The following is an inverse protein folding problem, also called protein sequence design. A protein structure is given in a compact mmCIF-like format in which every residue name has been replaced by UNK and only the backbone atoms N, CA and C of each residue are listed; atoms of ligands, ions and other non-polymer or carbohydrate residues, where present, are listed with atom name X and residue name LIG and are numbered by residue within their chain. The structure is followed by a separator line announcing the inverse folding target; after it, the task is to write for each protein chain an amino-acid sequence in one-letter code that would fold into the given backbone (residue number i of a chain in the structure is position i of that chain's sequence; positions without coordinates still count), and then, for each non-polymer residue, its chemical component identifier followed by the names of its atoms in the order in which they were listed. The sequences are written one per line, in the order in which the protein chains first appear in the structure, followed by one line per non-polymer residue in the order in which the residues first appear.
data_IF_680361932176
#
_entry.id   IF_680361932176
#
_cell.length_a   1.000
_cell.length_b   1.000
_cell.length_c   1.000
_cell.angle_alpha   90.00
_cell.angle_beta   90.00
_cell.angle_gamma   90.00
#
_symmetry.space_group_name_H-M   'P 1'
#
loop_
_entity.id
_entity.type
_entity.pdbx_description
1 polymer ?
#
# COMPACT_ATOMS: atom_id res chain seq x y z
N UNK A 1 31.77 3.20 -5.50
CA UNK A 1 30.77 2.47 -5.55
C UNK A 1 29.38 3.00 -6.40
N UNK A 2 29.22 1.93 -7.32
CA UNK A 2 28.42 2.09 -8.77
C UNK A 2 27.15 2.36 -8.33
N UNK A 3 26.36 3.55 -8.43
CA UNK A 3 25.13 3.86 -8.65
C UNK A 3 24.69 3.18 -9.65
N UNK A 4 23.48 2.69 -9.43
CA UNK A 4 22.77 1.90 -10.38
C UNK A 4 22.13 2.43 -11.86
N UNK A 5 22.62 1.65 -13.05
CA UNK A 5 21.81 2.47 -14.48
C UNK A 5 20.57 1.59 -14.21
N UNK A 6 19.68 2.28 -14.93
CA UNK A 6 17.56 1.67 -14.92
C UNK A 6 17.06 1.98 -13.92
N UNK A 7 16.95 2.30 -12.74
CA UNK A 7 15.58 2.96 -12.26
C UNK A 7 16.29 4.04 -11.44
N UNK A 8 15.74 5.48 -11.84
CA UNK A 8 16.37 6.50 -11.00
C UNK A 8 15.88 6.53 -9.65
N UNK A 9 16.29 6.38 -8.19
CA UNK A 9 16.70 6.47 -7.23
C UNK A 9 16.84 8.01 -6.95
N UNK A 10 16.09 8.88 -6.35
CA UNK A 10 16.17 10.30 -6.72
C UNK A 10 18.11 10.77 -5.99
N UNK A 11 18.45 11.79 -7.03
CA UNK A 11 19.73 12.12 -6.82
C UNK A 11 19.55 13.08 -5.08
N UNK A 12 20.54 12.28 -4.06
CA UNK A 12 20.07 13.40 -3.14
C UNK A 12 21.78 14.47 -3.04
N UNK A 13 20.56 15.23 -2.60
CA UNK A 13 21.16 17.07 -1.99
C UNK A 13 21.89 15.88 -0.82
N UNK A 14 23.51 16.29 -0.10
CA UNK A 14 23.87 15.69 1.17
C UNK A 14 23.99 14.48 1.92
N UNK A 15 24.48 13.31 0.67
CA UNK A 15 24.03 11.95 1.07
C UNK A 15 24.60 11.17 2.49
N UNK A 16 25.37 12.05 3.15
CA UNK A 16 25.56 11.43 4.40
C UNK A 16 24.50 12.33 5.32
N UNK A 17 23.97 13.13 5.25
CA UNK A 17 22.51 13.39 6.62
C UNK A 17 21.74 12.19 5.78
N UNK A 18 21.39 11.82 4.33
CA UNK A 18 20.55 10.92 4.54
C UNK A 18 20.95 9.48 5.11
N UNK A 19 22.23 8.91 4.98
CA UNK A 19 22.44 7.84 5.94
C UNK A 19 22.33 7.78 7.15
N UNK A 20 22.83 9.12 7.89
CA UNK A 20 22.69 8.97 9.56
C UNK A 20 21.30 9.35 10.00
N UNK A 21 20.48 9.49 9.16
CA UNK A 21 18.57 9.30 9.63
C UNK A 21 18.07 8.00 9.35
N UNK A 22 18.51 7.46 8.46
CA UNK A 22 18.19 6.17 8.01
C UNK A 22 18.74 5.47 8.99
N UNK A 23 20.17 5.39 8.98
CA UNK A 23 20.50 4.33 10.49
C UNK A 23 19.72 4.99 12.17
N UNK A 24 19.05 6.41 12.28
CA UNK A 24 18.41 6.35 13.07
C UNK A 24 16.99 5.47 13.30
N UNK A 25 16.09 5.46 11.88
CA UNK A 25 15.31 5.00 11.55
C UNK A 25 15.26 3.22 11.71
N UNK A 26 16.25 2.88 11.22
CA UNK A 26 16.92 1.27 11.55
C UNK A 26 16.95 0.70 12.65
N UNK A 27 17.79 1.46 13.22
CA UNK A 27 18.14 1.04 14.36
C UNK A 27 16.85 1.27 15.54
N UNK A 28 15.26 1.27 15.27
CA UNK A 28 14.46 1.27 16.06
C UNK A 28 13.47 0.51 14.76
N UNK A 29 13.56 -0.19 14.12
CA UNK A 29 12.53 -0.74 13.05
C UNK A 29 12.87 -1.61 12.82
N UNK A 30 12.08 -2.78 12.51
CA UNK A 30 12.33 -3.95 11.57
C UNK A 30 11.33 -3.65 10.15
N UNK A 31 11.92 -4.49 9.45
CA UNK A 31 11.31 -4.49 7.35
C UNK A 31 9.84 -5.16 7.94
N UNK A 32 9.12 -4.67 7.08
CA UNK A 32 7.52 -5.18 7.63
C UNK A 32 7.47 -6.48 7.33
N UNK A 33 7.95 -7.76 6.09
CA UNK A 33 8.17 -8.48 5.90
C UNK A 33 9.01 -9.69 7.42
N UNK A 34 9.63 -8.84 8.53
CA UNK A 34 10.10 -9.62 9.04
C UNK A 34 9.04 -9.48 11.03
N UNK A 35 8.28 -8.43 10.63
CA UNK A 35 7.01 -7.98 11.70
C UNK A 35 5.51 -9.14 11.31
N UNK A 36 5.80 -8.94 9.99
CA UNK A 36 4.42 -9.60 9.07
C UNK A 36 4.93 -10.53 7.89
N UNK A 37 4.43 -11.77 7.97
CA UNK A 37 4.88 -12.30 6.68
C UNK A 37 5.21 -11.61 5.77
N UNK A 38 6.15 -11.92 4.58
CA UNK A 38 6.23 -11.52 3.27
C UNK A 38 4.68 -11.43 2.57
N UNK A 39 4.08 -12.58 2.55
CA UNK A 39 2.97 -12.56 1.67
C UNK A 39 1.77 -11.54 2.61
N UNK A 40 2.27 -10.68 3.42
CA UNK A 40 0.99 -9.94 3.93
C UNK A 40 0.69 -8.55 2.86
N UNK A 41 1.29 -7.74 1.83
CA UNK A 41 1.35 -7.34 0.72
C UNK A 41 1.32 -8.03 -0.40
N UNK A 42 -0.14 -7.82 -1.25
CA UNK A 42 -0.87 -8.40 -2.27
C UNK A 42 -1.44 -7.55 -3.24
N UNK A 43 -1.43 -8.13 -4.42
CA UNK A 43 -1.89 -7.03 -5.80
C UNK A 43 -3.87 -7.59 -5.72
N UNK A 44 -4.16 -6.29 -6.34
CA UNK A 44 -5.55 -6.30 -6.56
C UNK A 44 -5.93 -7.66 -7.58
N UNK A 45 -7.60 -7.35 -7.44
CA UNK A 45 -7.90 -8.03 -9.03
C UNK A 45 -6.83 -8.26 -10.53
N UNK A 46 -6.22 -9.00 -10.94
CA UNK A 46 -5.96 -9.07 -12.28
C UNK A 46 -6.92 -9.63 -13.22
N UNK A 47 -7.43 -8.43 -14.08
CA UNK A 47 -8.95 -9.02 -14.84
C UNK A 47 -8.74 -8.55 -16.14
N UNK A 48 -7.17 -8.42 -16.56
CA UNK A 48 -6.87 -8.14 -17.87
C UNK A 48 -7.63 -6.93 -18.64
N UNK A 49 -8.18 -6.89 -19.76
CA UNK A 49 -9.22 -6.43 -20.39
C UNK A 49 -10.90 -7.08 -20.42
N UNK A 50 -10.82 -7.58 -19.30
CA UNK A 50 -12.45 -8.53 -19.11
C UNK A 50 -12.78 -7.78 -17.91
N UNK A 51 -12.37 -6.57 -17.36
CA UNK A 51 -13.26 -5.98 -16.20
C UNK A 51 -14.71 -6.24 -16.32
N UNK A 52 -15.17 -6.06 -17.68
CA UNK A 52 -16.94 -5.96 -17.46
C UNK A 52 -17.31 -7.21 -17.57
N UNK A 53 -16.64 -8.50 -17.36
CA UNK A 53 -17.00 -9.51 -17.07
C UNK A 53 -17.25 -9.91 -15.52
N UNK A 54 -17.11 -9.08 -14.73
CA UNK A 54 -16.57 -9.43 -13.36
C UNK A 54 -17.15 -7.87 -12.54
N UNK A 55 -17.18 -6.64 -13.28
CA UNK A 55 -17.30 -5.38 -12.80
C UNK A 55 -18.53 -4.86 -12.99
N UNK A 56 -19.40 -4.42 -12.29
CA UNK A 56 -20.66 -4.10 -12.32
C UNK A 56 -20.86 -2.82 -11.81
N UNK A 57 -21.78 -1.83 -12.74
CA UNK A 57 -22.62 -0.63 -12.01
C UNK A 57 -23.52 -1.30 -11.16
N UNK A 58 -24.31 -1.95 -10.91
CA UNK A 58 -25.50 -2.52 -9.80
C UNK A 58 -24.47 -3.07 -9.01
N UNK A 59 -24.67 -3.17 -7.67
CA UNK A 59 -24.66 -4.02 -6.62
C UNK A 59 -25.43 -4.99 -6.75
N UNK A 60 -25.29 -6.72 -6.81
CA UNK A 60 -26.03 -7.71 -6.67
C UNK A 60 -25.18 -8.56 -5.76
N UNK A 61 -26.18 -8.78 -4.67
CA UNK A 61 -25.93 -9.77 -2.82
C UNK A 61 -24.64 -9.40 -2.74
N UNK A 62 -23.83 -10.56 -3.47
CA UNK A 62 -22.61 -10.93 -2.77
C UNK A 62 -21.56 -10.23 -3.67
N UNK A 63 -21.82 -8.84 -3.99
CA UNK A 63 -20.39 -8.20 -4.91
C UNK A 63 -20.15 -7.51 -3.61
N UNK A 64 -18.84 -7.14 -3.85
CA UNK A 64 -17.82 -6.27 -3.36
C UNK A 64 -17.40 -4.88 -3.60
N UNK A 65 -17.00 -4.03 -3.06
CA UNK A 65 -17.37 -2.57 -3.76
C UNK A 65 -16.08 -2.88 -4.39
N UNK A 66 -15.64 -1.95 -5.35
CA UNK A 66 -14.44 -2.15 -6.39
C UNK A 66 -13.64 -0.84 -6.51
N UNK A 67 -12.58 -0.35 -5.98
CA UNK A 67 -11.81 0.72 -5.86
C UNK A 67 -10.42 0.65 -6.98
N UNK A 68 -10.41 1.77 -7.46
CA UNK A 68 -9.26 1.87 -8.97
C UNK A 68 -8.80 3.02 -8.69
N UNK A 69 -7.45 3.00 -8.51
CA UNK A 69 -6.19 3.75 -8.49
C UNK A 69 -6.48 5.06 -7.43
N UNK A 70 -6.29 5.95 -8.01
CA UNK A 70 -6.27 7.51 -7.76
C UNK A 70 -7.87 8.18 -7.44
N UNK A 71 -8.81 7.21 -8.87
CA UNK A 71 -10.59 7.50 -8.52
C UNK A 71 -10.98 7.43 -7.18
N UNK A 72 -10.31 6.28 -6.60
CA UNK A 72 -10.82 5.64 -5.55
C UNK A 72 -10.03 5.99 -3.80
N UNK A 73 -8.46 6.13 -4.31
CA UNK A 73 -7.83 6.44 -3.21
C UNK A 73 -6.81 7.51 -3.85
N UNK A 74 -7.94 9.16 -3.50
CA UNK A 74 -6.72 9.80 -4.52
C UNK A 74 -5.99 10.59 -2.67
N UNK A 75 -5.97 10.77 -1.88
CA UNK A 75 -5.05 11.01 -0.92
C UNK A 75 -5.04 9.96 0.37
N UNK A 76 -4.04 10.41 1.18
CA UNK A 76 -4.33 9.31 2.51
C UNK A 76 -5.44 9.26 3.41
N UNK A 77 -5.68 8.23 3.70
CA UNK A 77 -7.08 8.38 4.57
C UNK A 77 -8.62 8.45 3.49
N UNK A 78 -8.17 8.64 2.44
CA UNK A 78 -9.67 9.07 1.62
C UNK A 78 -9.77 7.98 0.50
N UNK A 79 -11.17 6.94 0.89
CA UNK A 79 -11.47 6.01 -0.19
C UNK A 79 -13.26 6.72 -0.43
N UNK A 80 -12.76 6.84 -2.02
CA UNK A 80 -14.08 7.00 -2.49
C UNK A 80 -14.75 5.83 -3.29
N UNK A 81 -15.89 5.48 -3.09
CA UNK A 81 -16.73 4.80 -3.71
C UNK A 81 -17.41 5.31 -5.02
N UNK A 82 -16.99 4.61 -5.98
CA UNK A 82 -16.98 5.00 -7.11
C UNK A 82 -18.21 4.51 -7.92
N UNK A 83 -19.18 3.85 -7.07
CA UNK A 83 -20.23 3.03 -7.60
C UNK A 83 -19.89 1.70 -8.75
N UNK A 84 -18.48 1.32 -8.87
CA UNK A 84 -18.46 -0.10 -9.34
C UNK A 84 -18.31 -1.56 -8.10
N UNK A 85 -18.85 -2.13 -8.56
CA UNK A 85 -19.26 -3.27 -7.73
C UNK A 85 -18.42 -4.87 -8.62
N UNK A 86 -17.50 -5.25 -7.58
CA UNK A 86 -16.75 -6.69 -8.27
C UNK A 86 -17.21 -7.99 -7.74
N UNK A 87 -17.77 -9.25 -8.81
CA UNK A 87 -18.44 -9.85 -8.18
C UNK A 87 -17.68 -10.94 -8.51
N UNK A 88 -17.27 -12.34 -7.42
CA UNK A 88 -16.72 -13.08 -7.11
C UNK A 88 -16.69 -13.95 -7.85
N UNK A 89 -16.17 -14.45 -8.90
CA UNK A 89 -17.18 -15.84 -9.73
C UNK A 89 -15.86 -16.56 -10.25
N UNK A 90 -15.36 -17.47 -9.49
CA UNK A 90 -14.15 -18.57 -9.32
C UNK A 90 -13.93 -19.48 -10.77
N UNK A 91 -15.57 -19.94 -10.73
CA UNK A 91 -16.14 -20.87 -11.97
C UNK A 91 -16.20 -20.37 -13.22
N UNK A 92 -16.09 -19.29 -13.43
CA UNK A 92 -15.86 -18.10 -14.95
C UNK A 92 -14.86 -17.95 -14.97
N UNK A 93 -14.21 -17.54 -14.00
CA UNK A 93 -12.63 -17.09 -13.74
C UNK A 93 -11.84 -18.24 -14.28
N UNK A 94 -12.09 -19.67 -14.08
CA UNK A 94 -11.26 -20.66 -14.75
C UNK A 94 -11.66 -21.22 -16.07
N UNK A 95 -12.92 -20.65 -16.58
CA UNK A 95 -13.71 -21.32 -17.81
C UNK A 95 -12.67 -20.15 -18.74
N UNK A 96 -12.71 -18.65 -18.40
CA UNK A 96 -11.73 -17.97 -19.16
C UNK A 96 -10.32 -17.96 -19.30
N UNK A 97 -9.59 -18.53 -18.02
CA UNK A 97 -8.38 -18.91 -17.67
C UNK A 97 -8.31 -19.67 -18.96
N UNK A 98 -8.75 -21.00 -19.49
CA UNK A 98 -8.89 -22.22 -19.23
C UNK A 98 -8.85 -21.64 -21.36
N UNK A 99 -9.47 -20.86 -21.32
CA UNK A 99 -9.93 -20.28 -23.11
C UNK A 99 -8.71 -19.62 -23.29
N UNK A 100 -7.99 -18.98 -22.60
CA UNK A 100 -7.03 -18.00 -22.75
C UNK A 100 -5.38 -18.57 -22.63
N UNK A 101 -5.56 -20.08 -21.88
CA UNK A 101 -4.46 -20.86 -21.94
C UNK A 101 -4.24 -21.42 -23.52
N UNK A 102 -5.33 -21.75 -23.76
CA UNK A 102 -5.77 -22.11 -25.21
C UNK A 102 -4.79 -21.32 -26.37
N UNK A 103 -5.71 -20.46 -26.28
CA UNK A 103 -5.32 -19.57 -27.63
C UNK A 103 -3.68 -19.26 -27.37
N UNK A 104 -3.25 -19.08 -26.13
CA UNK A 104 -1.82 -18.55 -26.20
C UNK A 104 -1.12 -19.78 -26.38
N UNK A 105 -1.29 -21.17 -26.33
CA UNK A 105 -0.55 -22.27 -26.13
C UNK A 105 -0.65 -22.38 -27.90
N UNK A 106 -1.83 -22.08 -29.17
CA UNK A 106 -1.75 -22.39 -30.46
C UNK A 106 -0.76 -21.14 -30.91
N UNK A 107 -0.65 -19.83 -30.31
CA UNK A 107 -0.03 -19.31 -30.35
C UNK A 107 1.64 -19.09 -30.03
N UNK A 108 2.02 -20.60 -29.56
CA UNK A 108 3.72 -20.64 -29.20
C UNK A 108 4.03 -19.82 -27.82
N UNK A 109 3.11 -18.78 -27.33
CA UNK A 109 3.76 -18.41 -26.05
C UNK A 109 3.68 -18.87 -24.83
N UNK A 110 4.92 -19.07 -24.51
CA UNK A 110 5.32 -19.70 -23.15
C UNK A 110 4.56 -18.99 -21.84
N UNK A 111 4.89 -17.39 -21.44
CA UNK A 111 4.39 -16.85 -20.55
C UNK A 111 3.06 -16.72 -20.87
N UNK A 112 2.00 -17.24 -20.26
CA UNK A 112 0.59 -17.09 -20.57
C UNK A 112 -0.14 -16.29 -19.52
N UNK A 113 -0.43 -15.15 -19.60
CA UNK A 113 -1.56 -13.86 -18.85
C UNK A 113 -2.63 -14.81 -17.97
N UNK A 114 -2.92 -14.64 -17.64
CA UNK A 114 -4.53 -15.22 -16.72
C UNK A 114 -5.28 -14.02 -15.58
N UNK A 115 -6.29 -13.88 -15.52
CA UNK A 115 -7.17 -13.56 -15.18
C UNK A 115 -6.67 -14.15 -13.31
N UNK A 116 -6.71 -13.44 -12.41
CA UNK A 116 -6.33 -13.72 -10.94
C UNK A 116 -6.96 -12.54 -10.14
N UNK A 117 -7.98 -13.32 -9.26
CA UNK A 117 -8.62 -12.77 -8.22
C UNK A 117 -7.59 -12.86 -7.02
N UNK A 118 -7.16 -13.71 -6.51
CA UNK A 118 -6.72 -14.23 -5.46
C UNK A 118 -7.77 -15.22 -3.78
N UNK A 119 -7.34 -15.15 -2.91
CA UNK A 119 -7.91 -15.21 -1.73
C UNK A 119 -9.56 -14.47 -1.54
N UNK A 120 -10.79 -15.33 -2.02
CA UNK A 120 -11.81 -14.73 -0.94
C UNK A 120 -12.00 -14.03 0.06
N UNK A 121 -11.61 -14.42 1.15
CA UNK A 121 -11.23 -14.02 2.58
C UNK A 121 -10.30 -12.78 2.93
N UNK A 122 -9.67 -12.34 1.98
CA UNK A 122 -9.44 -11.07 1.51
C UNK A 122 -10.09 -10.03 1.18
N UNK A 123 -11.39 -10.09 0.43
CA UNK A 123 -12.42 -9.23 0.29
C UNK A 123 -13.28 -9.17 1.64
N UNK A 124 -13.74 -10.13 2.54
CA UNK A 124 -14.37 -10.58 3.44
C UNK A 124 -13.72 -9.53 4.60
N UNK A 125 -12.50 -9.72 4.67
CA UNK A 125 -11.46 -8.72 5.91
C UNK A 125 -11.35 -7.34 5.76
N UNK A 126 -10.90 -6.74 6.78
CA UNK A 126 -10.67 -5.80 7.17
C UNK A 126 -9.54 -5.34 6.29
N UNK A 127 -8.94 -4.18 5.81
CA UNK A 127 -7.53 -4.24 5.21
C UNK A 127 -7.39 -3.06 4.70
N UNK A 128 -6.06 -2.52 4.34
CA UNK A 128 -5.58 -1.00 3.72
C UNK A 128 -5.30 -1.44 2.20
N UNK A 129 -5.84 -0.29 1.79
CA UNK A 129 -5.38 0.12 0.06
C UNK A 129 -4.19 0.92 0.13
N UNK A 130 -3.48 0.47 -0.80
CA UNK A 130 -1.91 1.26 -0.89
C UNK A 130 -2.15 2.24 -2.22
N UNK A 131 -2.20 3.19 -2.59
CA UNK A 131 -1.93 3.14 -4.60
C UNK A 131 -0.62 2.49 -4.99
N UNK A 132 -0.35 2.26 -5.58
CA UNK A 132 0.19 1.57 -6.76
C UNK A 132 1.76 2.82 -7.42
N UNK A 133 0.99 3.86 -8.11
CA UNK A 133 1.51 4.36 -8.93
C UNK A 133 1.10 5.83 -8.17
N UNK A 134 2.36 6.52 -7.81
CA UNK A 134 2.31 7.75 -6.83
C UNK A 134 3.51 8.09 -6.52
N UNK A 135 4.27 9.58 -6.18
CA UNK A 135 5.13 10.31 -5.55
C UNK A 135 5.37 9.54 -4.50
N UNK A 136 4.47 9.41 -3.70
CA UNK A 136 4.21 9.29 -2.00
C UNK A 136 3.35 7.56 -1.65
N UNK A 137 3.18 7.70 -0.40
CA UNK A 137 2.75 6.50 -0.10
C UNK A 137 1.68 7.12 0.28
N UNK A 138 0.36 6.29 -0.31
CA UNK A 138 -0.94 7.08 -0.48
C UNK A 138 -1.56 5.68 0.05
N UNK A 139 -2.22 5.41 1.38
CA UNK A 139 -3.09 4.46 2.13
C UNK A 139 -3.78 4.93 2.51
N UNK A 140 -5.32 3.85 2.61
CA UNK A 140 -6.68 4.02 3.57
C UNK A 140 -6.60 2.70 4.10
N UNK A 141 -7.23 2.75 4.88
CA UNK A 141 -8.29 1.63 5.65
C UNK A 141 -9.45 1.72 5.66
N UNK A 142 -9.35 0.37 5.44
CA UNK A 142 -11.71 -0.41 4.62
C UNK A 142 -11.58 -1.31 6.00
N UNK A 143 -12.81 -1.01 6.64
CA UNK A 143 -13.53 -2.57 7.39
C UNK A 143 -14.27 -3.14 6.81
N UNK A 144 -15.19 -2.86 5.49
CA UNK A 144 -16.06 -2.99 4.88
C UNK A 144 -15.11 -4.57 3.81
N UNK A 145 -16.08 -5.07 3.37
CA UNK A 145 -16.12 -5.77 2.29
C UNK A 145 -15.98 -5.34 1.13
N UNK A 146 -14.84 -5.60 0.53
CA UNK A 146 -14.15 -4.88 -0.73
C UNK A 146 -13.44 -5.34 -1.72
N UNK A 147 -13.23 -5.25 -2.52
CA UNK A 147 -12.03 -5.64 -3.85
C UNK A 147 -11.52 -4.00 -4.12
N UNK A 148 -10.48 -3.88 -5.02
CA UNK A 148 -9.87 -3.45 -6.23
C UNK A 148 -9.34 -3.87 -7.09
N UNK A 149 -8.80 -3.12 -8.10
CA UNK A 149 -7.90 -3.79 -9.52
C UNK A 149 -6.67 -3.95 -8.70
N UNK A 150 -5.62 -4.35 -9.96
CA UNK A 150 -4.20 -4.41 -10.08
C UNK A 150 -3.64 -2.96 -9.84
N UNK A 151 -4.11 -1.49 -9.94
CA UNK A 151 -3.55 -0.51 -9.72
C UNK A 151 -3.59 0.34 -8.19
N UNK A 152 -4.01 -0.61 -6.98
CA UNK A 152 -3.88 -0.68 -5.74
C UNK A 152 -3.41 -2.08 -4.85
N UNK A 153 -2.39 -1.55 -4.13
CA UNK A 153 -1.71 -3.21 -3.25
C UNK A 153 -2.90 -2.98 -2.27
N UNK A 154 -3.03 -4.22 -1.23
CA UNK A 154 -4.00 -4.61 -0.28
C UNK A 154 -2.70 -5.34 1.01
N UNK A 155 -3.69 -5.01 2.22
CA UNK A 155 -2.47 -5.27 3.13
C UNK A 155 -3.70 -5.54 3.89
N UNK A 156 -3.90 -7.01 4.21
CA UNK A 156 -5.14 -7.75 5.21
C UNK A 156 -4.37 -9.18 5.97
N UNK A 157 -4.77 -9.01 6.73
CA UNK A 157 -4.44 -10.14 7.56
C UNK A 157 -5.56 -11.42 7.40
N UNK A 158 -5.14 -12.93 7.53
CA UNK A 158 -5.73 -13.93 7.50
C UNK A 158 -7.04 -13.61 9.13
N UNK A 159 -7.94 -14.46 8.60
CA UNK A 159 -9.24 -14.60 10.03
C UNK A 159 -8.86 -14.92 11.23
N UNK A 160 -7.42 -15.82 11.71
CA UNK A 160 -6.77 -16.24 13.05
C UNK A 160 -5.74 -15.49 13.65
N UNK A 161 -5.75 -14.36 13.09
CA UNK A 161 -4.51 -13.18 13.07
C UNK A 161 -5.27 -12.45 14.34
N UNK A 162 -4.75 -12.44 15.52
CA UNK A 162 -5.18 -11.82 16.93
C UNK A 162 -5.16 -10.20 16.73
N UNK A 163 -5.73 -9.47 16.90
CA UNK A 163 -5.82 -8.01 16.80
C UNK A 163 -5.23 -7.20 15.70
N UNK A 164 -5.84 -8.03 14.32
CA UNK A 164 -5.59 -8.02 13.07
C UNK A 164 -5.87 -6.32 12.86
N UNK A 165 -7.39 -5.66 12.79
CA UNK A 165 -7.71 -4.57 12.98
C UNK A 165 -7.02 -3.30 13.36
N UNK A 166 -6.62 -3.92 14.96
CA UNK A 166 -5.66 -2.78 15.46
C UNK A 166 -4.13 -2.38 14.77
N UNK A 167 -3.87 -3.76 14.31
CA UNK A 167 -2.08 -3.52 13.15
C UNK A 167 -2.44 -2.67 12.23
N UNK A 168 -3.48 -3.17 11.58
CA UNK A 168 -4.05 -2.03 10.41
C UNK A 168 -4.42 -1.16 10.49
N UNK A 169 -4.89 -0.18 11.46
CA UNK A 169 -4.52 1.05 12.11
C UNK A 169 -3.25 1.49 12.46
N UNK A 170 -2.30 1.12 13.12
CA UNK A 170 -1.54 1.38 13.06
C UNK A 170 -0.36 1.47 11.48
N UNK A 171 -0.58 0.72 10.77
CA UNK A 171 -0.25 0.41 9.95
C UNK A 171 0.04 1.51 8.78
N UNK A 172 -1.38 1.73 8.82
CA UNK A 172 -2.07 2.83 7.90
C UNK A 172 -1.82 4.12 8.13
N UNK A 173 -1.30 4.45 10.19
CA UNK A 173 -1.14 5.74 10.41
C UNK A 173 0.51 5.83 10.14
N UNK A 174 1.44 4.73 10.51
CA UNK A 174 2.63 4.51 9.80
C UNK A 174 2.97 4.85 8.45
N UNK A 175 1.94 4.49 7.77
CA UNK A 175 2.20 4.19 5.90
C UNK A 175 1.90 5.75 5.49
N UNK A 176 1.49 6.16 5.86
CA UNK A 176 0.66 8.07 5.93
C UNK A 176 1.83 8.73 6.59
N UNK A 177 3.09 8.21 7.13
CA UNK A 177 3.79 9.45 7.87
C UNK A 177 4.85 9.80 6.83
N UNK A 178 5.17 11.21 7.53
CA UNK A 178 6.63 11.94 6.52
C UNK A 178 7.85 10.85 6.74
N UNK A 179 8.02 9.57 7.83
CA UNK A 179 9.20 9.06 7.99
C UNK A 179 8.86 7.77 6.56
N UNK A 180 7.36 7.17 6.58
CA UNK A 180 7.71 6.06 5.81
C UNK A 180 7.79 7.13 4.30
N UNK A 181 7.16 7.74 4.15
CA UNK A 181 7.22 8.50 2.64
C UNK A 181 8.83 8.93 2.53
N UNK A 182 9.15 9.08 3.26
CA UNK A 182 11.16 9.50 3.37
C UNK A 182 11.52 8.43 2.82
N UNK A 183 11.59 7.26 2.81
CA UNK A 183 12.21 5.85 3.59
C UNK A 183 11.76 5.78 1.68
N UNK A 184 10.31 5.71 1.57
CA UNK A 184 9.59 5.63 0.55
C UNK A 184 10.02 5.92 -0.72
N UNK A 185 10.48 7.32 -0.74
CA UNK A 185 10.86 8.05 -2.27
C UNK A 185 12.29 7.50 -2.54
N UNK A 186 13.01 7.31 -1.36
CA UNK A 186 14.77 6.75 -1.40
C UNK A 186 14.99 5.49 -1.97
N UNK A 187 13.95 4.56 -1.64
CA UNK A 187 14.33 2.77 -1.30
C UNK A 187 12.94 2.35 -2.53
N UNK A 188 11.70 2.66 -2.85
CA UNK A 188 10.92 1.93 -2.88
C UNK A 188 10.40 2.54 -4.37
N UNK A 189 9.86 3.75 -4.07
CA UNK A 189 9.33 4.73 -5.40
C UNK A 189 10.01 4.81 -6.15
N UNK A 190 10.00 4.71 -7.07
CA UNK A 190 10.96 4.05 -8.48
C UNK A 190 10.56 5.30 -9.59
N UNK A 191 11.12 6.41 -10.03
CA UNK A 191 10.83 7.75 -10.97
C UNK A 191 11.68 7.01 -12.32
N UNK A 192 10.86 7.08 -13.55
CA UNK A 192 11.49 6.87 -14.41
C UNK A 192 10.72 7.82 -15.48
N UNK A 193 12.01 8.89 -15.91
CA UNK A 193 11.47 10.16 -16.84
C UNK A 193 10.32 9.39 -18.03
N UNK A 194 9.38 10.42 -18.07
CA UNK A 194 8.20 9.91 -18.69
C UNK A 194 7.84 8.69 -18.84
N UNK A 195 7.45 8.27 -17.27
CA UNK A 195 6.64 7.31 -16.91
C UNK A 195 5.96 7.59 -15.41
N UNK A 196 4.96 7.50 -15.08
CA UNK A 196 4.72 7.56 -13.81
C UNK A 196 5.45 7.10 -12.60
N UNK A 197 5.68 7.49 -11.50
CA UNK A 197 6.29 6.90 -10.50
C UNK A 197 4.97 5.31 -10.03
N UNK A 198 6.11 4.45 -9.93
CA UNK A 198 5.73 3.01 -9.13
C UNK A 198 6.36 2.27 -7.90
N UNK A 199 5.87 1.56 -7.51
CA UNK A 199 6.70 0.40 -6.39
C UNK A 199 6.54 -0.58 -6.61
N UNK A 200 7.22 -1.64 -6.66
CA UNK A 200 7.06 -2.71 -6.65
C UNK A 200 6.65 -3.61 -5.07
N UNK A 201 6.16 -4.39 -4.81
CA UNK A 201 5.87 -5.25 -3.76
C UNK A 201 7.23 -5.51 -3.28
N UNK A 202 8.32 -6.11 -3.81
CA UNK A 202 10.10 -6.81 -3.67
C UNK A 202 9.81 -5.77 -3.05
N UNK A 203 10.17 -4.77 -2.98
CA UNK A 203 11.05 -3.38 -2.16
C UNK A 203 9.93 -2.42 -1.15
N UNK A 204 9.06 -2.40 -1.21
CA UNK A 204 7.65 -2.35 -0.45
C UNK A 204 7.65 -3.35 1.38
N UNK A 205 7.92 -3.95 0.98
CA UNK A 205 8.37 -5.33 2.07
C UNK A 205 9.80 -5.38 2.93
N UNK A 206 10.27 -4.30 2.22
CA UNK A 206 11.37 -3.78 3.37
C UNK A 206 11.61 -2.38 4.25
N UNK A 207 10.20 -1.61 3.77
CA UNK A 207 9.76 -0.67 4.58
C UNK A 207 10.25 -0.84 6.03
N UNK A 208 10.78 0.01 6.64
CA UNK A 208 10.75 -0.33 8.33
C UNK A 208 9.83 0.16 9.20
N UNK A 209 9.36 -0.38 9.74
CA UNK A 209 8.17 -0.31 10.36
C UNK A 209 8.54 -0.27 12.30
N UNK A 210 8.22 0.67 13.10
CA UNK A 210 8.96 0.89 14.62
C UNK A 210 7.80 -0.17 15.15
N UNK A 211 8.54 -0.99 16.17
CA UNK A 211 7.89 -2.04 17.15
C UNK A 211 7.49 -1.85 18.24
N UNK A 212 7.92 -0.42 18.92
CA UNK A 212 7.50 -0.34 19.97
C UNK A 212 6.16 0.00 20.31
N UNK A 213 5.51 -0.63 21.19
CA UNK A 213 3.98 -1.07 21.37
C UNK A 213 3.43 0.27 21.49
N UNK A 214 3.96 1.05 22.69
CA UNK A 214 3.76 2.30 23.06
C UNK A 214 3.27 3.51 21.81
N UNK A 215 4.16 3.21 21.23
CA UNK A 215 3.92 4.30 19.88
C UNK A 215 2.95 3.60 18.47
N UNK A 216 2.97 2.63 18.69
CA UNK A 216 1.96 1.85 18.27
C UNK A 216 0.66 2.15 18.69
N UNK A 217 0.22 1.50 19.83
CA UNK A 217 -0.81 2.34 20.36
C UNK A 217 -1.22 3.45 20.49
N UNK A 218 -0.13 5.03 20.46
CA UNK A 218 -0.80 6.47 20.42
C UNK A 218 -0.71 6.36 19.19
N UNK A 219 -0.36 5.70 17.68
CA UNK A 219 -0.72 6.33 16.49
C UNK A 219 -2.31 5.43 16.26
N UNK A 220 -2.40 4.40 16.87
CA UNK A 220 -3.72 3.73 16.49
C UNK A 220 -5.03 4.42 17.27
N UNK A 221 -5.20 5.02 18.33
CA UNK A 221 -5.76 5.88 19.43
C UNK A 221 -5.97 7.30 18.04
N UNK A 222 -4.88 7.88 17.48
CA UNK A 222 -4.22 9.21 16.56
C UNK A 222 -5.75 8.53 15.56
N UNK A 223 -5.52 7.29 14.84
CA UNK A 223 -5.79 7.11 13.86
C UNK A 223 -7.56 6.60 13.80
N UNK A 224 -7.73 6.07 14.95
CA UNK A 224 -9.32 6.16 15.09
C UNK A 224 -10.07 7.21 15.33
N UNK A 225 -9.30 8.20 15.77
CA UNK A 225 -9.77 9.89 15.88
C UNK A 225 -9.90 10.19 14.05
N UNK A 226 -8.88 9.78 13.12
CA UNK A 226 -8.67 10.36 11.94
C UNK A 226 -10.36 9.61 11.27
N UNK A 227 -10.38 8.35 11.56
CA UNK A 227 -11.68 7.25 11.07
C UNK A 227 -13.06 7.91 11.25
N UNK A 228 -13.23 8.56 12.72
CA UNK A 228 -14.32 9.28 13.13
C UNK A 228 -14.59 10.15 13.06
N UNK A 229 -13.43 11.61 12.26
CA UNK A 229 -13.43 12.35 12.35
C UNK A 229 -12.36 13.04 10.96
N UNK A 230 -12.66 12.69 9.66
CA UNK A 230 -11.86 12.95 8.72
C UNK A 230 -11.33 14.24 8.66
N UNK A 231 -11.78 15.10 8.91
CA UNK A 231 -11.99 16.72 9.01
C UNK A 231 -10.78 17.00 9.89
N UNK A 232 -10.35 16.57 10.46
CA UNK A 232 -9.02 16.47 11.67
C UNK A 232 -7.68 15.91 10.69
N UNK A 233 -7.80 15.20 9.95
CA UNK A 233 -7.25 14.12 9.43
C UNK A 233 -5.37 14.89 9.41
N UNK A 234 -5.72 16.15 9.06
CA UNK A 234 -4.25 16.45 8.51
C UNK A 234 -3.49 17.18 9.62
N UNK A 235 -4.68 17.51 11.14
CA UNK A 235 -4.13 17.64 12.24
C UNK A 235 -3.18 16.73 12.57
N UNK A 236 -3.57 15.56 12.62
CA UNK A 236 -3.51 14.06 13.39
C UNK A 236 -2.40 13.50 12.70
N UNK A 237 -2.17 13.84 11.32
CA UNK A 237 -1.12 13.44 10.69
C UNK A 237 0.22 14.09 11.29
N UNK A 238 0.04 15.22 11.13
CA UNK A 238 1.15 16.06 12.08
C UNK A 238 1.36 15.59 13.12
N UNK A 239 0.56 15.30 13.87
CA UNK A 239 0.56 14.59 15.50
C UNK A 239 1.60 13.79 15.66
N UNK A 240 0.89 12.38 14.38
CA UNK A 240 1.54 11.08 14.21
C UNK A 240 3.41 11.17 13.75
N UNK A 241 3.47 12.45 13.06
CA UNK A 241 4.92 12.82 12.28
C UNK A 241 5.71 13.40 13.52
N UNK A 242 5.02 14.23 14.33
CA UNK A 242 5.68 14.64 15.61
C UNK A 242 5.98 13.74 16.40
N UNK A 243 5.04 12.45 17.04
CA UNK A 243 5.59 11.42 17.48
C UNK A 243 6.63 10.47 17.27
N UNK A 244 6.93 10.57 15.59
CA UNK A 244 7.97 9.99 15.05
C UNK A 244 9.10 10.28 15.01
N UNK A 245 9.03 11.44 14.58
CA UNK A 245 10.46 12.65 15.22
C UNK A 245 11.34 12.08 16.33
N UNK A 246 10.38 12.31 17.08
CA UNK A 246 10.65 12.35 18.34
C UNK A 246 11.18 10.80 18.98
N UNK A 247 10.40 9.98 18.36
CA UNK A 247 10.82 8.25 18.32
C UNK A 247 11.90 8.24 17.83
N UNK A 248 12.43 8.18 16.89
CA UNK A 248 13.82 8.13 15.93
C UNK A 248 15.04 9.20 16.54
N UNK A 249 14.28 10.00 17.58
CA UNK A 249 15.50 11.12 17.59
C UNK A 249 15.94 11.46 16.80
N UNK A 250 15.05 12.53 15.74
CA UNK A 250 15.12 13.43 14.71
C UNK A 250 14.84 14.63 15.29
N UNK A 251 15.83 15.25 15.89
CA UNK A 251 15.12 16.43 16.87
C UNK A 251 15.87 17.94 15.62
N UNK A 252 16.81 17.56 14.99
CA UNK A 252 17.42 18.68 14.55
C UNK A 252 16.44 19.16 13.33
N UNK A 253 16.36 20.47 13.28
CA UNK A 253 15.60 21.12 11.77
C UNK A 253 15.77 21.06 10.44
N UNK A 254 17.35 20.57 11.16
CA UNK A 254 17.86 20.73 9.32
C UNK A 254 17.56 19.20 8.98
N UNK A 255 17.34 17.78 9.35
CA UNK A 255 16.93 16.62 9.50
C UNK A 255 15.37 17.07 8.84
N UNK A 256 14.46 17.22 9.74
CA UNK A 256 12.86 17.26 9.81
C UNK A 256 13.05 18.17 8.46
N UNK A 257 13.74 19.54 7.88
CA UNK A 257 13.73 19.88 6.86
C UNK A 257 14.22 19.17 5.58
N UNK A 258 14.96 18.04 5.35
CA UNK A 258 15.66 17.35 4.58
C UNK A 258 14.79 16.10 4.36
N UNK A 259 13.97 15.94 5.48
CA UNK A 259 12.62 14.51 5.34
C UNK A 259 11.52 15.20 4.04
N UNK A 260 11.28 16.27 4.77
CA UNK A 260 10.14 17.29 3.77
C UNK A 260 10.72 17.76 2.50
N UNK A 261 12.18 17.47 2.23
CA UNK A 261 12.19 18.37 0.94
C UNK A 261 12.44 17.04 -0.18
N UNK A 262 12.33 16.26 0.73
CA UNK A 262 12.20 14.48 -0.58
C UNK A 262 10.74 14.44 -1.34
#
# INVERSE_FOLDING_TARGET
ENIIKNDYIIPLKNPKNHIDILKKIYNKSKPLAELYNKKIIRTGTMLLNMENEFVNKKCHGDSYVYYKGSKSLPRSFELNEIGLFFTYDKEKQNKINDSIKHELTLKGIKNKKRIGFGEKEIYDNPKIFIRQSANNLIAAFDDKKSSCDNSLYIISFKSNFINATRELKFLVGYLNSEIANYYARLKIIKLIHGKQPQMRISDFINIPICYDENIKNKIIDMVDIIIKSPTKKNEIINDINILLYEFYELNNEKEITQIRSL
#
